data_IF_925808922112
#
_entry.id   IF_925808922112
#
_cell.length_a   1.000
_cell.length_b   1.000
_cell.length_c   1.000
_cell.angle_alpha   90.00
_cell.angle_beta   90.00
_cell.angle_gamma   90.00
#
_symmetry.space_group_name_H-M   'P 1'
#
loop_
_entity.id
_entity.type
_entity.pdbx_description
1 polymer ?
#
# COMPACT_ATOMS: atom_id res chain seq x y z
N UNK A 1 -17.33 -14.55 -17.56
CA UNK A 1 -17.60 -14.21 -16.94
C UNK A 1 -16.57 -13.19 -16.74
N UNK A 2 -16.07 -12.31 -17.24
CA UNK A 2 -15.35 -10.65 -17.57
C UNK A 2 -16.27 -9.58 -16.50
N UNK A 3 -17.31 -9.78 -16.90
CA UNK A 3 -18.47 -8.58 -16.52
C UNK A 3 -18.49 -7.95 -14.91
N UNK A 4 -18.31 -9.50 -14.60
CA UNK A 4 -18.50 -9.97 -12.71
C UNK A 4 -17.41 -9.13 -12.14
N UNK A 5 -16.46 -8.58 -12.70
CA UNK A 5 -15.07 -8.30 -12.44
C UNK A 5 -15.07 -6.79 -12.30
N UNK A 6 -15.70 -6.42 -13.16
CA UNK A 6 -15.67 -4.76 -13.44
C UNK A 6 -16.35 -4.64 -12.63
N UNK A 7 -17.81 -4.97 -12.38
CA UNK A 7 -18.75 -4.44 -11.76
C UNK A 7 -18.25 -4.30 -10.12
N UNK A 8 -17.70 -5.56 -9.53
CA UNK A 8 -16.97 -5.43 -8.43
C UNK A 8 -16.38 -4.84 -7.51
N UNK A 9 -15.15 -4.06 -8.71
CA UNK A 9 -14.36 -3.30 -8.86
C UNK A 9 -14.82 -1.74 -8.40
N UNK A 10 -16.00 -1.69 -9.28
CA UNK A 10 -16.61 -0.53 -9.44
C UNK A 10 -17.22 -0.09 -7.88
N UNK A 11 -17.94 -1.32 -7.36
CA UNK A 11 -18.82 -1.15 -6.26
C UNK A 11 -17.78 -0.59 -5.21
N UNK A 12 -16.35 -1.52 -5.42
CA UNK A 12 -15.53 -1.02 -3.75
C UNK A 12 -14.93 0.73 -4.44
N UNK A 13 -15.15 1.18 -5.26
CA UNK A 13 -14.03 2.54 -5.65
C UNK A 13 -15.72 3.43 -5.14
N UNK A 14 -17.06 3.21 -5.60
CA UNK A 14 -17.97 3.76 -4.81
C UNK A 14 -18.05 3.93 -3.34
N UNK A 15 -18.00 3.06 -3.12
CA UNK A 15 -17.75 2.68 -1.25
C UNK A 15 -16.88 3.31 -0.71
N UNK A 16 -15.50 3.38 -1.46
CA UNK A 16 -14.21 4.11 -0.98
C UNK A 16 -14.66 5.63 -1.15
N UNK A 17 -15.45 6.13 -2.27
CA UNK A 17 -15.74 7.26 -2.20
C UNK A 17 -16.37 8.15 -1.15
N UNK A 18 -17.53 7.20 -1.46
CA UNK A 18 -18.39 7.86 -0.08
C UNK A 18 -17.86 7.74 1.21
N UNK A 19 -17.15 6.64 1.61
CA UNK A 19 -16.90 7.04 2.87
C UNK A 19 -15.67 8.06 3.20
N UNK A 20 -14.78 8.68 1.94
CA UNK A 20 -14.14 9.71 2.07
C UNK A 20 -14.51 10.87 2.15
N UNK A 21 -15.91 11.31 1.26
CA UNK A 21 -17.03 12.36 0.97
C UNK A 21 -17.15 12.39 2.97
N UNK A 22 -17.47 11.25 3.42
CA UNK A 22 -17.82 11.42 4.76
C UNK A 22 -16.67 12.59 5.42
N UNK A 23 -15.60 11.23 5.67
CA UNK A 23 -14.53 11.81 6.03
C UNK A 23 -14.11 13.36 6.04
N UNK A 24 -14.26 13.58 4.70
CA UNK A 24 -14.02 14.92 4.35
C UNK A 24 -14.65 16.38 5.01
N UNK A 25 -16.18 15.67 4.71
CA UNK A 25 -17.03 16.56 5.56
C UNK A 25 -17.16 16.70 7.00
N UNK A 26 -16.69 15.65 7.76
CA UNK A 26 -16.76 16.17 9.04
C UNK A 26 -15.22 16.49 9.50
N UNK A 27 -14.10 16.31 8.30
CA UNK A 27 -13.13 16.80 8.72
C UNK A 27 -13.11 18.66 8.60
N UNK A 28 -14.48 19.15 7.70
CA UNK A 28 -13.99 20.36 7.41
C UNK A 28 -15.12 21.34 8.62
N UNK A 29 -16.67 20.30 9.29
CA UNK A 29 -17.01 20.27 9.92
C UNK A 29 -16.36 20.84 11.35
N UNK A 30 -15.30 19.83 11.40
CA UNK A 30 -14.27 20.08 12.79
C UNK A 30 -13.47 21.04 12.79
N UNK A 31 -12.73 21.80 11.71
CA UNK A 31 -12.51 22.87 11.66
C UNK A 31 -13.11 24.15 11.68
N UNK A 32 -14.37 24.12 11.53
CA UNK A 32 -15.50 25.20 11.52
C UNK A 32 -15.91 25.60 12.94
N UNK A 33 -15.86 24.09 13.67
CA UNK A 33 -16.54 23.95 15.01
C UNK A 33 -15.25 24.94 16.55
N UNK A 34 -14.34 25.00 15.86
CA UNK A 34 -13.02 24.92 17.14
C UNK A 34 -12.63 24.15 18.51
N UNK A 35 -13.48 22.74 18.26
CA UNK A 35 -13.64 22.60 19.23
C UNK A 35 -12.49 21.16 19.19
N UNK A 36 -10.85 21.66 19.91
CA UNK A 36 -9.96 20.79 20.17
C UNK A 36 -10.31 19.28 20.36
N UNK A 37 -11.49 18.53 20.75
CA UNK A 37 -11.78 17.14 21.24
C UNK A 37 -12.59 16.33 19.97
N UNK A 38 -12.84 17.45 18.95
CA UNK A 38 -13.98 16.50 18.00
C UNK A 38 -12.73 16.35 16.90
N UNK A 39 -11.52 16.91 16.59
CA UNK A 39 -10.20 16.92 15.87
C UNK A 39 -10.09 15.78 16.36
N UNK A 40 -9.22 15.53 17.23
CA UNK A 40 -8.51 14.55 18.17
C UNK A 40 -9.12 13.25 17.71
N UNK A 41 -10.60 13.13 18.56
CA UNK A 41 -11.13 11.83 18.23
C UNK A 41 -11.22 11.47 16.96
N UNK A 42 -11.59 12.20 16.06
CA UNK A 42 -11.27 11.65 14.40
C UNK A 42 -10.13 11.45 14.23
N UNK A 43 -9.05 12.31 14.45
CA UNK A 43 -7.74 11.62 14.14
C UNK A 43 -7.25 10.31 14.67
N UNK A 44 -7.62 10.12 15.91
CA UNK A 44 -7.38 8.73 16.57
C UNK A 44 -7.91 7.60 16.50
N UNK A 45 -9.15 7.62 15.70
CA UNK A 45 -10.01 6.23 14.87
C UNK A 45 -9.67 6.54 13.45
N UNK A 46 -9.09 7.04 12.71
CA UNK A 46 -8.13 7.07 11.85
C UNK A 46 -6.42 6.42 12.14
N UNK A 47 -5.90 6.90 12.79
CA UNK A 47 -4.90 5.91 13.27
C UNK A 47 -5.12 4.67 13.68
N UNK A 48 -6.44 4.27 14.82
CA UNK A 48 -6.32 2.94 14.65
C UNK A 48 -6.80 1.83 13.66
N UNK A 49 -8.25 2.75 12.80
CA UNK A 49 -8.45 1.35 11.23
C UNK A 49 -7.06 0.91 10.16
N UNK A 50 -6.25 2.30 10.41
CA UNK A 50 -4.90 2.15 9.51
C UNK A 50 -4.22 0.86 10.14
N UNK A 51 -3.88 0.78 11.78
CA UNK A 51 -2.96 -0.18 12.79
C UNK A 51 -3.78 -1.74 12.03
N UNK A 52 -5.19 -1.64 11.71
CA UNK A 52 -5.49 -2.98 11.97
C UNK A 52 -5.86 -3.05 10.36
N UNK A 53 -6.03 -1.82 9.64
CA UNK A 53 -5.57 -2.75 8.13
C UNK A 53 -4.63 -3.27 7.60
N UNK A 54 -3.15 -3.10 8.02
CA UNK A 54 -2.05 -3.36 7.95
C UNK A 54 -2.20 -4.60 8.62
N UNK A 55 -2.42 -5.03 10.08
CA UNK A 55 -2.07 -6.30 10.20
C UNK A 55 -2.51 -7.09 9.44
N UNK A 56 -3.95 -6.94 9.25
CA UNK A 56 -4.88 -8.38 8.49
C UNK A 56 -4.59 -8.43 6.91
N UNK A 57 -3.87 -6.86 6.69
CA UNK A 57 -3.67 -7.35 4.85
C UNK A 57 -2.27 -8.23 4.94
N UNK A 58 -1.61 -7.75 6.02
CA UNK A 58 -0.16 -8.61 5.87
C UNK A 58 -0.11 -10.03 6.02
N UNK A 59 -0.69 -10.56 7.18
CA UNK A 59 -1.76 -11.64 7.45
C UNK A 59 -2.36 -12.38 6.32
N UNK A 60 -3.35 -11.98 5.56
CA UNK A 60 -4.35 -12.49 4.36
C UNK A 60 -3.61 -12.58 2.96
N UNK A 61 -2.59 -11.76 2.50
CA UNK A 61 -1.83 -11.46 1.53
C UNK A 61 -0.64 -12.34 1.57
N UNK A 62 0.23 -12.63 2.85
CA UNK A 62 0.73 -14.10 2.35
C UNK A 62 0.11 -15.36 3.15
N UNK A 63 -1.24 -15.80 3.08
CA UNK A 63 -1.74 -16.85 3.20
C UNK A 63 -2.40 -17.30 1.82
N UNK A 64 -2.62 -15.99 1.02
CA UNK A 64 -4.11 -15.99 -0.05
C UNK A 64 -2.27 -16.09 -1.44
N UNK A 65 -1.71 -15.20 -1.32
CA UNK A 65 -1.21 -14.96 -2.57
C UNK A 65 0.01 -15.46 -2.70
N UNK A 66 1.02 -15.63 -1.79
CA UNK A 66 1.62 -17.42 -1.98
C UNK A 66 1.41 -18.35 -2.34
N UNK A 67 0.75 -19.52 -2.16
CA UNK A 67 0.03 -20.00 -3.19
C UNK A 67 -0.24 -20.22 -4.46
N UNK A 68 -0.93 -18.71 -5.20
CA UNK A 68 -1.32 -18.44 -6.44
C UNK A 68 0.34 -18.22 -6.91
N UNK A 69 1.17 -17.31 -6.38
CA UNK A 69 2.42 -16.59 -6.49
C UNK A 69 3.11 -18.28 -7.18
N UNK A 70 3.22 -19.37 -6.06
CA UNK A 70 4.00 -20.55 -6.18
C UNK A 70 3.30 -21.29 -7.60
N UNK A 71 1.78 -21.59 -7.93
CA UNK A 71 1.25 -21.89 -9.09
C UNK A 71 1.16 -21.33 -10.25
N UNK A 72 0.97 -20.18 -10.03
CA UNK A 72 0.80 -19.06 -11.32
C UNK A 72 2.11 -18.72 -12.34
N UNK A 73 2.89 -17.99 -11.17
CA UNK A 73 3.99 -17.84 -11.74
C UNK A 73 4.97 -18.94 -12.30
N UNK A 74 4.96 -17.97 -13.93
CA UNK A 74 5.66 -18.70 -15.06
C UNK A 74 4.85 -20.01 -15.59
N UNK A 75 3.45 -19.97 -15.08
CA UNK A 75 2.56 -20.69 -15.73
C UNK A 75 1.62 -19.60 -16.96
N UNK A 76 0.63 -18.68 -15.96
CA UNK A 76 -0.01 -17.95 -16.86
C UNK A 76 0.97 -16.63 -17.16
N UNK A 77 0.93 -15.97 -18.12
CA UNK A 77 1.65 -14.68 -19.12
C UNK A 77 1.27 -13.40 -17.84
N UNK A 78 0.05 -13.28 -17.69
CA UNK A 78 -0.60 -12.20 -17.12
C UNK A 78 -0.42 -11.95 -15.93
N UNK A 79 -0.45 -13.22 -15.06
CA UNK A 79 0.31 -13.41 -13.42
C UNK A 79 1.71 -12.91 -13.75
N UNK A 80 2.59 -13.64 -14.10
CA UNK A 80 4.29 -13.89 -14.70
C UNK A 80 4.18 -12.01 -15.15
N UNK A 81 3.68 -11.49 -15.84
CA UNK A 81 3.97 -10.26 -15.86
C UNK A 81 3.66 -8.93 -15.03
N UNK A 82 2.72 -9.33 -14.59
CA UNK A 82 2.29 -8.36 -13.03
C UNK A 82 3.33 -8.47 -12.34
N UNK A 83 3.75 -9.96 -11.91
CA UNK A 83 4.71 -10.42 -10.83
C UNK A 83 6.20 -9.36 -11.58
N UNK A 84 6.29 -9.71 -12.35
CA UNK A 84 7.88 -9.31 -12.99
C UNK A 84 7.48 -7.65 -12.80
N UNK A 85 7.06 -7.13 -13.21
CA UNK A 85 6.67 -5.34 -12.97
C UNK A 85 6.92 -5.12 -11.50
N UNK A 86 6.47 -6.03 -11.10
CA UNK A 86 6.26 -5.51 -9.40
C UNK A 86 7.87 -5.81 -8.80
N UNK A 87 8.43 -7.01 -9.19
CA UNK A 87 9.66 -7.68 -8.56
C UNK A 87 10.80 -5.68 -9.48
N UNK A 88 10.54 -5.79 -10.29
CA UNK A 88 11.49 -4.63 -10.97
C UNK A 88 11.11 -3.54 -10.32
N UNK A 89 10.07 -2.70 -10.38
CA UNK A 89 9.70 -1.82 -9.49
C UNK A 89 10.39 -1.39 -8.56
N UNK A 90 10.00 -2.67 -7.43
CA UNK A 90 9.93 -2.59 -5.98
C UNK A 90 11.36 -3.12 -5.63
N UNK A 91 11.89 -3.52 -6.49
CA UNK A 91 13.37 -3.93 -6.20
C UNK A 91 13.49 -5.60 -5.30
N UNK A 92 12.63 -6.33 -5.55
CA UNK A 92 12.27 -7.60 -4.22
C UNK A 92 12.05 -8.42 -5.16
N UNK A 93 13.03 -9.69 -4.48
CA UNK A 93 12.11 -10.87 -5.12
C UNK A 93 10.97 -11.93 -4.52
N UNK A 94 10.42 -12.21 -4.97
CA UNK A 94 8.97 -12.68 -4.41
C UNK A 94 8.18 -12.24 -3.32
N UNK A 95 7.50 -12.45 -2.57
CA UNK A 95 6.81 -12.07 -1.45
C UNK A 95 7.25 -11.29 -0.52
N UNK A 96 8.03 -11.92 0.61
CA UNK A 96 8.91 -12.62 1.33
C UNK A 96 10.29 -12.77 1.05
N UNK A 97 10.31 -13.31 0.52
CA UNK A 97 12.01 -14.07 -0.06
C UNK A 97 12.08 -14.79 -0.98
N UNK A 98 13.46 -14.97 -1.86
CA UNK A 98 13.38 -16.13 -2.93
C UNK A 98 12.87 -18.01 -2.50
N UNK A 99 12.62 -18.25 -1.48
CA UNK A 99 12.20 -18.99 -0.81
C UNK A 99 11.07 -19.46 -1.42
N UNK A 100 9.93 -18.03 -1.64
CA UNK A 100 8.66 -18.55 -2.13
C UNK A 100 8.51 -19.02 -3.41
N UNK A 101 10.03 -19.10 -4.02
CA UNK A 101 10.07 -20.08 -5.58
C UNK A 101 10.59 -21.04 -5.07
N UNK A 102 11.18 -21.98 -4.25
CA UNK A 102 12.11 -23.04 -3.87
C UNK A 102 11.21 -24.20 -5.00
N UNK A 103 9.93 -24.69 -4.18
CA UNK A 103 8.35 -25.26 -4.76
C UNK A 103 7.22 -24.63 -5.59
N UNK A 104 7.92 -23.98 -6.31
CA UNK A 104 7.28 -23.21 -7.45
C UNK A 104 6.49 -23.99 -8.42
N UNK A 105 5.94 -23.87 -9.50
CA UNK A 105 5.95 -24.31 -10.62
C UNK A 105 7.20 -23.54 -11.41
N UNK A 106 7.77 -22.82 -11.17
CA UNK A 106 8.62 -22.28 -11.87
C UNK A 106 9.77 -22.72 -12.12
N UNK A 107 10.38 -22.66 -10.73
CA UNK A 107 11.28 -23.69 -10.35
C UNK A 107 11.48 -25.32 -10.83
N UNK A 108 10.04 -25.90 -10.36
CA UNK A 108 10.21 -27.21 -10.97
C UNK A 108 10.31 -27.51 -12.66
N UNK A 109 9.87 -26.06 -13.63
CA UNK A 109 10.23 -26.43 -14.86
C UNK A 109 11.73 -25.72 -15.27
N UNK A 110 11.97 -24.74 -14.63
CA UNK A 110 13.51 -24.06 -14.88
C UNK A 110 14.43 -24.30 -14.22
N UNK A 111 14.63 -25.24 -13.53
CA UNK A 111 15.55 -25.73 -11.71
C UNK A 111 16.15 -24.25 -11.80
N UNK A 112 15.65 -23.22 -11.84
CA UNK A 112 16.57 -21.94 -11.13
C UNK A 112 15.21 -20.66 -11.09
N UNK A 113 15.87 -19.44 -10.15
CA UNK A 113 15.33 -18.95 -9.76
C UNK A 113 14.64 -17.44 -10.94
N UNK A 114 13.71 -16.61 -10.94
CA UNK A 114 13.51 -16.04 -11.36
C UNK A 114 15.00 -15.00 -11.53
N UNK A 115 15.11 -13.86 -12.67
CA UNK A 115 16.36 -13.47 -12.78
C UNK A 115 16.27 -12.15 -11.39
N UNK A 116 15.19 -11.43 -11.18
CA UNK A 116 15.26 -10.14 -10.65
C UNK A 116 15.65 -10.69 -8.65
N UNK A 117 15.81 -12.11 -8.66
CA UNK A 117 16.58 -12.54 -7.19
C UNK A 117 17.44 -12.74 -6.96
N UNK A 118 18.71 -12.55 -8.59
CA UNK A 118 19.49 -12.91 -8.50
C UNK A 118 20.61 -11.26 -9.19
N UNK A 119 21.63 -10.78 -8.55
CA UNK A 119 22.72 -10.01 -9.26
C UNK A 119 24.30 -10.81 -9.95
N UNK A 120 24.39 -10.49 -11.19
CA UNK A 120 23.27 -9.33 -11.98
C UNK A 120 22.39 -10.11 -13.03
N UNK A 121 21.20 -9.68 -12.94
CA UNK A 121 19.59 -9.90 -13.67
C UNK A 121 19.94 -10.76 -15.06
N UNK A 122 21.27 -10.73 -15.58
CA UNK A 122 21.22 -11.85 -16.51
C UNK A 122 21.93 -13.25 -16.74
N UNK A 123 21.99 -13.72 -15.33
CA UNK A 123 22.43 -15.19 -15.22
C UNK A 123 21.80 -16.43 -15.05
N UNK A 124 21.60 -17.26 -15.22
CA UNK A 124 21.55 -18.38 -14.47
C UNK A 124 21.21 -18.27 -13.06
N UNK A 125 19.71 -18.04 -12.70
CA UNK A 125 20.08 -17.82 -11.07
C UNK A 125 19.99 -19.31 -9.96
N UNK A 126 20.88 -19.62 -9.78
CA UNK A 126 21.21 -20.44 -8.74
C UNK A 126 20.32 -20.65 -7.63
N UNK A 127 20.64 -21.26 -6.60
CA UNK A 127 19.73 -21.22 -5.28
C UNK A 127 21.34 -20.17 -4.68
N UNK A 128 22.36 -20.74 -4.39
CA UNK A 128 23.32 -19.75 -4.06
C UNK A 128 23.67 -18.47 -4.46
N UNK A 129 23.20 -17.96 -5.67
CA UNK A 129 23.42 -16.55 -6.18
C UNK A 129 22.02 -16.21 -5.26
N UNK A 130 20.79 -16.49 -5.41
CA UNK A 130 19.41 -15.87 -4.83
C UNK A 130 20.23 -16.01 -3.41
N UNK A 131 20.22 -16.48 -2.54
CA UNK A 131 20.37 -16.61 -1.21
C UNK A 131 22.21 -15.56 -1.08
N UNK A 132 22.71 -15.34 -1.57
CA UNK A 132 24.01 -14.52 -1.60
C UNK A 132 23.75 -13.08 -2.50
N UNK A 133 22.30 -12.86 -3.24
CA UNK A 133 22.03 -11.75 -3.64
C UNK A 133 21.57 -11.17 -2.52
N UNK A 134 21.47 -9.62 -1.98
CA UNK A 134 21.46 -8.85 -1.11
C UNK A 134 19.93 -8.08 -1.63
N UNK A 135 18.78 -8.99 -2.62
CA UNK A 135 17.79 -8.36 -3.05
C UNK A 135 16.81 -8.66 -2.03
N UNK A 136 17.03 -7.42 -1.07
CA UNK A 136 16.01 -7.20 0.48
C UNK A 136 14.53 -7.72 0.06
N UNK A 137 14.71 -9.13 0.97
CA UNK A 137 13.56 -9.22 1.57
C UNK A 137 12.61 -8.10 2.09
N UNK A 138 11.69 -7.17 2.03
CA UNK A 138 10.99 -6.58 2.51
C UNK A 138 9.86 -6.33 1.74
N UNK A 139 9.06 -6.17 2.94
CA UNK A 139 7.38 -5.82 2.17
C UNK A 139 7.73 -3.83 1.89
N UNK A 140 7.90 -3.67 0.86
CA UNK A 140 8.49 -2.41 0.48
C UNK A 140 6.93 -2.02 -0.41
N UNK A 141 5.78 -2.92 -0.47
CA UNK A 141 4.85 -2.26 -0.60
C UNK A 141 3.98 -1.49 0.70
N UNK A 142 4.80 -1.39 1.59
CA UNK A 142 4.57 -0.74 2.67
C UNK A 142 4.80 0.24 3.05
N UNK A 143 6.84 0.15 2.48
CA UNK A 143 6.93 1.66 2.92
C UNK A 143 7.23 2.71 1.54
N UNK A 144 6.94 2.26 0.25
CA UNK A 144 6.38 2.80 -1.28
C UNK A 144 5.04 3.66 -0.74
N UNK A 145 3.84 3.36 -0.31
CA UNK A 145 2.58 3.72 -0.25
C UNK A 145 2.61 4.30 1.28
N UNK A 146 3.77 3.92 2.17
CA UNK A 146 3.23 4.59 3.30
C UNK A 146 3.76 6.58 3.23
N UNK A 147 4.52 7.07 2.74
CA UNK A 147 5.06 8.72 2.13
C UNK A 147 4.11 8.82 1.91
N UNK A 148 3.43 8.30 0.65
CA UNK A 148 2.14 9.41 -0.51
C UNK A 148 1.03 9.52 0.72
N UNK A 149 1.01 8.28 1.51
CA UNK A 149 -0.44 8.36 2.65
C UNK A 149 0.37 9.32 3.59
N UNK A 150 0.85 9.82 4.65
CA UNK A 150 1.99 10.46 5.24
C UNK A 150 1.88 11.88 4.43
N UNK A 151 2.22 11.94 3.16
CA UNK A 151 2.51 13.29 2.28
C UNK A 151 1.06 14.00 2.52
N UNK A 152 0.05 13.20 1.97
CA UNK A 152 -1.30 13.63 2.10
C UNK A 152 -1.55 13.94 3.52
N UNK A 153 -1.56 13.20 4.51
CA UNK A 153 -1.66 13.25 6.39
C UNK A 153 -0.93 14.82 6.06
N UNK A 154 0.59 15.15 6.59
CA UNK A 154 1.32 16.33 6.51
C UNK A 154 0.70 17.33 5.38
N UNK A 155 0.03 17.32 4.61
CA UNK A 155 -0.20 18.11 3.72
C UNK A 155 -1.80 18.44 4.28
N UNK A 156 -2.91 17.74 4.91
CA UNK A 156 -3.54 18.02 5.73
C UNK A 156 -3.35 18.70 6.63
N UNK A 157 -2.25 18.37 7.51
CA UNK A 157 -2.64 19.01 8.88
C UNK A 157 -1.61 20.08 8.88
N UNK A 158 -0.61 20.49 7.87
CA UNK A 158 -0.35 21.78 7.73
C UNK A 158 -1.18 22.93 7.02
N UNK A 159 -2.42 22.66 6.35
CA UNK A 159 -3.69 23.53 5.18
C UNK A 159 -4.38 23.30 6.43
N UNK A 160 -4.65 22.38 7.58
CA UNK A 160 -5.22 22.94 9.00
C UNK A 160 -4.89 23.81 10.24
N UNK A 161 -3.34 23.64 9.92
CA UNK A 161 -2.41 24.78 10.88
C UNK A 161 -2.51 25.86 10.20
N UNK A 162 -2.61 26.17 9.05
CA UNK A 162 -2.62 27.77 8.84
C UNK A 162 -3.55 27.83 8.13
N UNK A 163 -4.89 27.01 7.78
CA UNK A 163 -6.47 27.69 8.14
C UNK A 163 -6.72 28.38 9.29
N UNK A 164 -6.13 27.03 10.50
CA UNK A 164 -6.38 27.60 11.51
C UNK A 164 -6.07 28.78 11.89
N UNK A 165 -4.31 29.26 12.05
CA UNK A 165 -4.00 30.12 12.27
C UNK A 165 -4.29 31.37 11.46
N UNK A 166 -5.08 31.41 10.42
CA UNK A 166 -5.68 32.53 9.06
C UNK A 166 -7.18 32.77 10.15
N UNK A 167 -7.98 31.93 10.78
CA UNK A 167 -8.65 31.94 11.26
C UNK A 167 -9.00 32.73 12.61
N UNK A 168 -7.60 32.71 13.02
CA UNK A 168 -7.34 32.84 14.48
C UNK A 168 -6.74 34.60 14.36
N UNK A 169 -6.29 34.59 13.59
CA UNK A 169 -5.89 35.71 12.98
C UNK A 169 -7.07 36.94 12.66
N UNK A 170 -7.83 36.68 11.94
CA UNK A 170 -9.58 37.08 11.47
C UNK A 170 -10.37 37.39 12.50
N UNK A 171 -10.50 36.38 13.55
CA UNK A 171 -11.00 36.32 14.80
C UNK A 171 -10.58 37.63 15.63
N UNK A 172 -9.00 38.16 16.17
CA UNK A 172 -8.79 39.09 16.43
C UNK A 172 -8.65 40.13 15.92
N UNK A 173 -8.81 40.47 14.59
CA UNK A 173 -9.04 41.99 13.77
C UNK A 173 -10.81 42.58 14.04
N UNK A 174 -11.60 41.16 14.23
CA UNK A 174 -13.21 42.05 14.14
C UNK A 174 -13.69 42.30 15.73
N UNK A 175 -12.76 42.47 16.63
CA UNK A 175 -13.16 43.20 17.84
C UNK A 175 -13.17 44.56 17.62
N UNK A 176 -13.53 45.31 16.31
CA UNK A 176 -13.47 46.96 16.43
C UNK A 176 -14.39 47.28 15.66
N UNK A 177 -15.51 46.18 15.32
CA UNK A 177 -16.38 46.69 14.39
C UNK A 177 -18.11 46.23 15.17
#
# INVERSE_FOLDING_TARGET
>A
SSTLQFVNVSYFLIVIGAILVVLGFLGCCGAQKESKCLLIMVNLQLWVVRICACSVCLAHLSTTVTPTLKNQYGKVPEVTQIWNTTMSTVKCCGLMNYTDFTDSYYYKEHNTYPAFCCKPVNSSCSEAAAHNSSVQRRSRFVLHWGPELISVFLSLQLTCSTTLSKSLALSTSLPYL
#
